data_IF_205672404387
#
_entry.id   IF_205672404387
#
_cell.length_a   1.000
_cell.length_b   1.000
_cell.length_c   1.000
_cell.angle_alpha   90.00
_cell.angle_beta   90.00
_cell.angle_gamma   90.00
#
_symmetry.space_group_name_H-M   'P 1'
#
loop_
_entity.id
_entity.type
_entity.pdbx_description
1 polymer ?
#
# COMPACT_ATOMS: atom_id res chain seq x y z
N UNK A 1 -46.67 17.59 -50.79
CA UNK A 1 -46.64 18.82 -50.20
C UNK A 1 -45.33 19.10 -49.62
N UNK A 2 -44.57 19.75 -50.60
CA UNK A 2 -44.31 21.04 -50.33
C UNK A 2 -43.30 21.81 -49.42
N UNK A 3 -42.25 21.92 -49.87
CA UNK A 3 -41.27 22.93 -49.79
C UNK A 3 -41.62 24.00 -49.32
N UNK A 4 -40.89 24.91 -47.99
CA UNK A 4 -40.73 26.60 -47.97
C UNK A 4 -39.98 26.96 -46.65
N UNK A 5 -38.58 27.47 -47.19
CA UNK A 5 -37.79 28.21 -46.42
C UNK A 5 -38.01 29.10 -45.52
N UNK A 6 -38.27 29.63 -44.63
CA UNK A 6 -39.34 30.95 -44.26
C UNK A 6 -37.01 31.83 -43.93
N UNK A 7 -37.58 32.57 -44.32
CA UNK A 7 -36.26 33.67 -44.50
C UNK A 7 -36.51 34.08 -42.94
N UNK A 8 -35.48 34.62 -42.14
CA UNK A 8 -35.59 36.01 -41.72
C UNK A 8 -34.89 37.21 -41.83
N UNK A 9 -35.50 38.10 -42.50
CA UNK A 9 -35.81 39.92 -42.58
C UNK A 9 -34.07 40.22 -42.52
N UNK A 10 -34.09 41.05 -43.58
CA UNK A 10 -32.86 41.96 -43.38
C UNK A 10 -33.06 43.11 -42.44
N UNK A 11 -32.40 43.64 -41.60
CA UNK A 11 -31.78 45.07 -40.82
C UNK A 11 -30.61 44.95 -41.29
N UNK A 12 -30.04 45.77 -42.07
CA UNK A 12 -28.67 45.88 -42.40
C UNK A 12 -28.51 47.24 -41.62
N UNK A 13 -27.20 46.89 -40.47
CA UNK A 13 -26.58 48.25 -40.12
C UNK A 13 -24.94 47.75 -39.99
N UNK A 14 -24.49 48.27 -41.24
CA UNK A 14 -23.23 48.05 -41.60
C UNK A 14 -22.29 47.31 -40.28
N UNK A 15 -21.91 46.33 -40.15
CA UNK A 15 -20.40 46.09 -39.25
C UNK A 15 -19.28 46.06 -40.20
N UNK A 16 -18.29 47.41 -40.41
CA UNK A 16 -16.87 47.40 -41.33
C UNK A 16 -16.02 47.00 -40.01
N UNK A 17 -16.35 45.92 -40.09
CA UNK A 17 -15.02 44.87 -39.02
C UNK A 17 -13.98 44.03 -40.00
N UNK A 18 -12.75 44.29 -41.23
CA UNK A 18 -12.10 43.66 -41.73
C UNK A 18 -11.71 42.31 -40.87
N UNK A 19 -11.21 41.57 -41.53
CA UNK A 19 -10.12 40.06 -41.02
C UNK A 19 -9.30 40.80 -40.00
N UNK A 20 -9.38 40.11 -39.07
CA UNK A 20 -7.87 40.25 -38.33
C UNK A 20 -7.05 38.84 -38.30
N UNK A 21 -6.07 39.35 -39.47
CA UNK A 21 -4.87 38.38 -39.52
C UNK A 21 -4.03 38.15 -38.27
N UNK A 22 -3.44 36.97 -38.34
CA UNK A 22 -2.34 36.19 -37.59
C UNK A 22 -1.21 35.33 -37.73
N UNK A 23 -0.21 36.37 -37.49
CA UNK A 23 1.28 35.91 -37.60
C UNK A 23 1.77 36.26 -38.81
N UNK A 24 2.87 35.79 -39.76
CA UNK A 24 3.79 36.84 -40.68
C UNK A 24 2.93 37.30 -41.75
N UNK A 25 1.62 36.74 -42.47
CA UNK A 25 0.98 37.86 -43.36
C UNK A 25 1.84 39.07 -43.26
N UNK A 26 1.42 40.05 -42.44
CA UNK A 26 2.57 41.50 -42.48
C UNK A 26 3.43 41.21 -43.33
N UNK A 27 4.22 40.64 -42.65
CA UNK A 27 6.08 40.34 -43.31
C UNK A 27 5.74 39.57 -44.38
N UNK A 28 4.89 38.98 -45.14
CA UNK A 28 4.76 38.40 -46.50
C UNK A 28 4.21 39.35 -47.46
N UNK A 29 4.25 40.28 -47.28
CA UNK A 29 3.58 41.79 -48.13
C UNK A 29 4.37 42.57 -47.67
N UNK A 30 5.85 42.63 -47.25
CA UNK A 30 6.47 43.86 -46.97
C UNK A 30 6.03 45.16 -46.23
N UNK A 31 5.17 44.36 -45.38
CA UNK A 31 4.36 45.42 -44.55
C UNK A 31 4.93 45.48 -43.06
N UNK A 32 5.68 46.69 -42.28
CA UNK A 32 5.95 46.84 -40.80
C UNK A 32 7.02 45.41 -40.49
N UNK A 33 8.30 45.99 -41.09
CA UNK A 33 9.71 45.31 -41.11
C UNK A 33 9.44 44.93 -39.74
N UNK A 34 9.68 45.71 -38.76
CA UNK A 34 9.76 46.08 -37.32
C UNK A 34 8.67 45.25 -36.44
N UNK A 35 7.92 44.36 -36.88
CA UNK A 35 6.73 44.26 -35.94
C UNK A 35 7.09 43.38 -35.40
N UNK A 36 6.76 42.89 -34.23
CA UNK A 36 7.07 41.81 -33.55
C UNK A 36 6.01 40.51 -33.39
N UNK A 37 5.62 39.75 -34.27
CA UNK A 37 4.58 38.91 -33.86
C UNK A 37 4.75 37.93 -32.78
N UNK A 38 5.58 37.79 -31.77
CA UNK A 38 5.87 37.09 -30.83
C UNK A 38 5.22 37.82 -29.64
N UNK A 39 5.31 39.19 -30.08
CA UNK A 39 4.79 40.03 -28.68
C UNK A 39 3.54 40.62 -28.89
N UNK A 40 2.49 39.74 -28.76
CA UNK A 40 0.76 40.28 -28.48
C UNK A 40 0.51 39.87 -27.42
N UNK A 41 -0.46 40.35 -26.74
CA UNK A 41 -1.44 40.74 -26.13
C UNK A 41 -3.13 40.58 -26.09
N UNK A 42 -3.50 39.88 -25.60
CA UNK A 42 -5.19 39.85 -26.14
C UNK A 42 -6.41 40.91 -25.59
N UNK A 43 -6.85 41.63 -26.68
CA UNK A 43 -7.68 42.65 -25.81
C UNK A 43 -9.24 42.31 -25.53
N UNK A 44 -9.16 41.19 -24.92
CA UNK A 44 -10.84 40.63 -24.43
C UNK A 44 -12.37 41.19 -24.83
N UNK A 45 -12.13 42.78 -24.56
CA UNK A 45 -13.39 43.50 -24.84
C UNK A 45 -13.47 43.79 -26.09
N UNK A 46 -13.01 43.59 -27.39
CA UNK A 46 -13.07 43.79 -28.35
C UNK A 46 -12.53 42.31 -29.29
N UNK A 47 -12.24 41.12 -28.31
CA UNK A 47 -11.91 39.99 -29.22
C UNK A 47 -10.73 40.29 -30.16
N UNK A 48 -9.71 40.89 -29.84
CA UNK A 48 -9.01 41.78 -30.95
C UNK A 48 -7.52 40.92 -30.19
N UNK A 49 -6.13 41.63 -30.95
CA UNK A 49 -4.68 41.10 -30.82
C UNK A 49 -4.43 42.76 -30.78
N UNK A 50 -3.43 43.31 -29.43
CA UNK A 50 -2.77 44.19 -29.40
C UNK A 50 -1.32 43.51 -29.54
N UNK A 51 -0.30 44.01 -30.56
CA UNK A 51 1.16 44.19 -30.81
C UNK A 51 1.78 44.81 -29.69
N UNK A 52 3.03 44.38 -28.96
CA UNK A 52 3.61 45.72 -28.34
C UNK A 52 4.76 46.41 -29.04
N UNK A 53 4.41 46.71 -30.42
CA UNK A 53 5.32 47.42 -31.04
C UNK A 53 4.68 48.65 -31.70
N UNK A 54 5.23 49.71 -31.84
CA UNK A 54 4.49 50.88 -32.06
C UNK A 54 4.02 50.93 -33.18
N UNK A 55 3.05 51.11 -33.35
CA UNK A 55 2.38 51.50 -34.80
C UNK A 55 2.48 51.92 -35.62
N UNK A 56 2.72 50.91 -37.02
CA UNK A 56 2.93 51.14 -38.66
C UNK A 56 2.14 52.71 -38.81
N UNK A 57 2.53 53.40 -38.48
CA UNK A 57 1.47 55.01 -39.49
C UNK A 57 2.30 55.19 -40.39
N UNK A 58 1.34 54.55 -41.31
CA UNK A 58 1.64 54.38 -43.32
C UNK A 58 0.42 55.20 -43.53
N UNK A 59 0.37 56.27 -43.71
CA UNK A 59 -0.69 57.47 -44.11
C UNK A 59 -2.09 57.01 -45.06
N UNK A 60 -1.92 56.09 -45.79
CA UNK A 60 -2.63 55.61 -46.96
C UNK A 60 -3.28 54.70 -47.14
N UNK A 61 -2.81 53.71 -46.09
CA UNK A 61 -2.88 52.14 -46.70
C UNK A 61 -2.39 51.10 -45.78
N UNK A 62 -3.61 51.01 -44.33
CA UNK A 62 -2.79 50.27 -43.64
C UNK A 62 -2.75 48.56 -43.82
N UNK A 63 -2.00 47.90 -44.37
CA UNK A 63 -2.10 46.38 -44.93
C UNK A 63 -2.19 45.85 -43.84
N UNK A 64 -1.85 46.41 -42.63
CA UNK A 64 -1.87 45.65 -40.98
C UNK A 64 -2.54 45.84 -40.34
N UNK A 65 -3.97 45.94 -40.47
CA UNK A 65 -4.59 46.71 -39.15
C UNK A 65 -4.67 46.58 -38.08
N UNK A 66 -3.91 47.30 -37.26
CA UNK A 66 -4.48 46.65 -35.91
C UNK A 66 -5.22 47.75 -35.13
N UNK A 67 -5.54 47.15 -33.86
CA UNK A 67 -6.85 48.24 -33.15
C UNK A 67 -5.79 49.68 -32.98
N UNK A 68 -6.99 50.24 -33.10
CA UNK A 68 -6.50 51.71 -33.16
C UNK A 68 -7.07 52.13 -31.56
N UNK A 69 -5.76 52.78 -30.83
CA UNK A 69 -6.06 53.18 -29.68
C UNK A 69 -5.93 54.56 -29.81
N UNK A 70 -7.36 55.48 -29.97
CA UNK A 70 -7.57 56.86 -29.90
C UNK A 70 -8.83 56.60 -29.22
N UNK A 71 -8.08 57.12 -27.79
CA UNK A 71 -9.11 58.07 -26.76
C UNK A 71 -7.95 58.75 -26.04
N UNK A 72 -7.69 60.25 -25.87
CA UNK A 72 -6.91 61.00 -25.63
C UNK A 72 -7.62 61.59 -23.85
N UNK A 73 -8.57 60.38 -23.15
CA UNK A 73 -8.81 59.97 -22.22
C UNK A 73 -8.68 59.11 -21.11
N UNK A 74 -8.19 58.09 -21.88
CA UNK A 74 -8.48 55.94 -21.22
C UNK A 74 -6.78 56.33 -22.17
N UNK A 75 -5.38 56.26 -21.22
CA UNK A 75 -4.91 55.73 -20.95
C UNK A 75 -4.63 54.00 -20.49
N UNK A 76 -5.35 53.27 -21.84
CA UNK A 76 -4.87 51.67 -21.67
C UNK A 76 -3.78 51.15 -21.78
N UNK A 77 -3.04 51.04 -20.66
CA UNK A 77 -1.62 50.50 -20.68
C UNK A 77 -2.10 49.21 -20.84
N UNK A 78 -1.68 48.49 -22.47
CA UNK A 78 -1.33 47.11 -22.30
C UNK A 78 -0.58 46.53 -21.12
N UNK A 79 -0.98 46.26 -20.16
CA UNK A 79 -0.53 45.50 -18.93
C UNK A 79 0.22 44.42 -19.30
N UNK A 80 1.34 44.29 -19.11
CA UNK A 80 2.13 42.91 -19.69
C UNK A 80 1.76 41.98 -18.20
N UNK A 81 0.56 41.13 -18.59
CA UNK A 81 0.44 40.49 -17.56
C UNK A 81 1.41 38.97 -17.47
N UNK A 82 2.20 39.36 -16.75
CA UNK A 82 2.76 38.76 -15.70
C UNK A 82 2.24 37.35 -15.51
N UNK A 83 2.36 36.16 -16.01
CA UNK A 83 2.04 35.00 -15.90
C UNK A 83 2.51 34.65 -14.26
N UNK A 84 1.75 35.35 -13.50
CA UNK A 84 2.34 34.94 -12.14
C UNK A 84 2.07 33.72 -12.17
N UNK A 85 2.82 32.18 -11.92
CA UNK A 85 2.74 31.19 -11.59
C UNK A 85 3.94 30.59 -11.30
N UNK A 86 3.66 29.28 -11.01
CA UNK A 86 4.89 28.34 -10.62
C UNK A 86 5.06 27.14 -11.57
N UNK A 87 6.89 27.35 -12.33
CA UNK A 87 6.92 25.97 -13.24
C UNK A 87 7.30 25.17 -12.49
N UNK A 88 6.74 23.64 -13.04
CA UNK A 88 7.52 22.26 -12.83
C UNK A 88 7.06 21.67 -14.15
N UNK A 89 8.23 20.59 -14.14
CA UNK A 89 7.82 19.72 -15.38
C UNK A 89 8.11 20.42 -16.72
N UNK A 90 8.24 21.68 -16.91
CA UNK A 90 8.01 22.63 -18.35
C UNK A 90 6.40 22.97 -18.73
N UNK A 91 5.59 22.67 -17.16
CA UNK A 91 4.30 23.10 -17.04
C UNK A 91 4.27 24.69 -16.36
N UNK A 92 3.41 25.72 -16.40
CA UNK A 92 3.49 26.81 -15.41
C UNK A 92 2.04 26.38 -15.00
N UNK A 93 1.77 26.72 -13.88
CA UNK A 93 0.64 26.38 -12.86
C UNK A 93 0.26 27.84 -12.33
N UNK A 94 -1.15 27.96 -12.11
CA UNK A 94 -1.39 29.26 -11.36
C UNK A 94 -1.36 29.64 -10.43
N UNK A 95 -1.01 30.67 -9.73
CA UNK A 95 -1.03 31.13 -7.91
C UNK A 95 -2.24 29.91 -7.60
N UNK A 96 -1.50 29.80 -6.79
CA UNK A 96 -2.53 28.94 -5.36
C UNK A 96 -3.21 27.57 -5.87
N UNK A 97 -2.24 27.08 -7.30
CA UNK A 97 -2.56 25.65 -7.82
C UNK A 97 -1.43 24.51 -6.82
N UNK A 98 -2.85 23.52 -6.09
CA UNK A 98 -1.96 22.70 -5.11
C UNK A 98 -1.57 21.42 -6.18
N UNK A 99 -0.25 20.88 -5.94
CA UNK A 99 0.14 19.53 -6.50
C UNK A 99 0.78 18.78 -5.11
N UNK A 100 0.62 17.29 -6.00
CA UNK A 100 1.04 16.36 -4.43
C UNK A 100 2.31 15.94 -5.23
N UNK A 101 3.20 15.46 -4.21
CA UNK A 101 4.49 14.98 -4.53
C UNK A 101 4.76 14.55 -3.43
N UNK A 102 4.76 12.66 -3.94
CA UNK A 102 4.88 11.66 -2.94
C UNK A 102 3.69 12.17 -1.93
N UNK A 103 4.12 12.23 -0.27
CA UNK A 103 3.00 12.39 0.19
C UNK A 103 2.54 13.83 1.05
N UNK A 104 3.70 14.58 0.20
CA UNK A 104 3.35 16.10 0.59
C UNK A 104 2.41 16.46 -0.29
N UNK A 105 2.27 18.22 -0.08
CA UNK A 105 1.72 18.79 -0.56
C UNK A 105 2.00 20.10 -0.99
N UNK A 106 2.32 20.43 -2.12
CA UNK A 106 3.11 21.51 -2.71
C UNK A 106 2.01 22.63 -3.26
N UNK A 107 1.90 24.22 -2.72
CA UNK A 107 0.82 24.87 -2.86
C UNK A 107 1.65 25.89 -3.83
N UNK A 108 1.53 26.53 -4.90
CA UNK A 108 2.44 27.56 -5.55
C UNK A 108 1.97 28.75 -4.78
N UNK A 109 2.75 29.29 -4.38
CA UNK A 109 2.53 30.76 -4.10
C UNK A 109 3.81 31.56 -4.03
N UNK A 110 3.93 32.90 -4.73
CA UNK A 110 4.66 34.20 -5.51
C UNK A 110 5.54 33.35 -5.81
N UNK A 111 5.44 32.65 -6.80
CA UNK A 111 5.91 31.88 -7.88
C UNK A 111 7.17 30.56 -7.66
N UNK A 112 6.68 30.41 -6.40
CA UNK A 112 7.80 29.21 -5.59
C UNK A 112 6.50 28.12 -5.25
N UNK A 113 6.96 27.17 -5.14
CA UNK A 113 6.26 25.64 -4.55
C UNK A 113 6.82 26.29 -2.94
N UNK A 114 5.72 26.26 -2.27
CA UNK A 114 5.77 25.76 -0.55
C UNK A 114 4.88 24.43 -0.51
N UNK A 115 5.86 23.26 -0.03
CA UNK A 115 5.30 22.29 -0.07
C UNK A 115 5.44 21.99 1.41
N UNK A 116 4.50 21.04 2.19
CA UNK A 116 4.19 20.45 3.59
C UNK A 116 5.72 19.82 3.70
N UNK A 117 6.21 19.21 5.08
CA UNK A 117 7.76 18.76 4.71
C UNK A 117 7.95 17.60 5.77
N UNK A 118 6.85 16.49 5.52
CA UNK A 118 6.23 15.13 5.86
C UNK A 118 7.19 14.60 5.43
N UNK A 119 7.57 13.82 6.68
CA UNK A 119 8.42 12.35 6.12
C UNK A 119 7.68 11.26 5.34
N UNK A 120 7.80 11.00 4.01
CA UNK A 120 7.12 9.90 3.21
C UNK A 120 7.42 8.67 3.46
N UNK A 121 6.54 7.67 3.44
CA UNK A 121 7.25 6.02 3.48
C UNK A 121 7.92 5.64 2.16
N UNK A 122 7.39 6.07 1.38
CA UNK A 122 8.37 6.12 0.14
C UNK A 122 9.55 6.90 0.05
N UNK A 123 10.92 6.64 0.41
CA UNK A 123 11.81 7.64 0.60
C UNK A 123 13.25 7.01 -0.36
N UNK A 124 13.03 7.79 -1.61
CA UNK A 124 14.18 7.28 -2.75
C UNK A 124 15.33 7.07 -2.55
N UNK A 125 15.86 8.32 -1.37
CA UNK A 125 17.12 8.72 -1.32
C UNK A 125 17.48 7.13 0.16
N UNK A 126 16.66 6.58 0.42
CA UNK A 126 17.03 5.33 1.62
C UNK A 126 17.25 3.65 0.28
N UNK A 127 16.16 4.00 -0.66
CA UNK A 127 16.37 3.09 -1.59
C UNK A 127 17.66 2.97 -2.41
N UNK A 128 17.47 3.86 -2.87
CA UNK A 128 19.16 4.30 -3.60
C UNK A 128 20.37 3.82 -2.84
N UNK A 129 20.47 4.53 -1.26
CA UNK A 129 21.46 3.82 0.12
C UNK A 129 21.50 2.59 -0.19
N UNK A 130 20.02 1.63 -0.18
CA UNK A 130 20.37 -0.06 0.25
C UNK A 130 20.73 -0.25 -0.92
N UNK A 131 20.60 0.09 -2.08
CA UNK A 131 21.37 -0.61 -3.28
C UNK A 131 22.27 -0.19 -3.65
N UNK A 132 22.99 1.05 -3.11
CA UNK A 132 24.54 0.85 -3.26
C UNK A 132 25.57 0.36 -2.15
N UNK A 133 24.44 0.01 -1.37
CA UNK A 133 25.59 -0.45 0.06
C UNK A 133 25.58 -2.14 -0.26
N UNK A 134 26.36 -2.67 0.75
CA UNK A 134 26.42 -4.03 0.08
C UNK A 134 25.51 -4.89 1.33
N UNK A 135 24.24 -4.63 1.28
CA UNK A 135 23.39 -5.25 2.72
C UNK A 135 23.18 -6.68 2.84
N UNK A 136 23.01 -7.19 1.54
CA UNK A 136 22.17 -8.71 1.60
C UNK A 136 21.39 -8.56 0.68
N UNK A 137 20.41 -7.27 0.62
CA UNK A 137 19.44 -7.25 0.23
C UNK A 137 18.99 -6.15 -0.82
N UNK A 138 18.50 -5.97 -1.72
CA UNK A 138 17.54 -4.76 -2.54
C UNK A 138 16.32 -4.47 -2.15
N UNK A 139 16.27 -2.91 -2.57
CA UNK A 139 15.21 -2.14 -1.84
C UNK A 139 14.46 -1.86 -3.19
N UNK A 140 13.51 -2.02 -3.67
CA UNK A 140 12.20 -0.75 -4.43
C UNK A 140 11.44 -0.44 -4.18
N UNK A 141 10.42 0.68 -5.05
CA UNK A 141 9.50 1.58 -4.59
C UNK A 141 7.96 0.47 -4.70
N UNK A 142 6.98 0.75 -4.64
CA UNK A 142 5.75 -0.05 -3.84
C UNK A 142 4.55 0.83 -4.72
N UNK A 143 4.14 1.33 -5.73
CA UNK A 143 2.91 1.93 -5.66
C UNK A 143 1.87 1.89 -4.33
N UNK A 144 1.47 0.67 -3.99
CA UNK A 144 0.89 0.65 -2.98
C UNK A 144 1.31 1.82 -1.83
N UNK A 145 2.35 2.31 -1.51
CA UNK A 145 2.51 2.79 -0.80
C UNK A 145 3.10 4.41 -0.85
N UNK A 146 2.88 4.54 -2.10
CA UNK A 146 2.72 6.10 -2.79
C UNK A 146 1.39 7.35 -1.84
N UNK A 147 2.11 8.33 -1.58
CA UNK A 147 1.00 9.11 -0.96
C UNK A 147 0.97 8.91 0.60
N UNK A 148 1.93 7.81 1.40
CA UNK A 148 1.45 7.35 2.46
C UNK A 148 2.69 8.31 2.80
N UNK A 149 2.17 8.65 4.23
CA UNK A 149 3.68 9.20 5.47
C UNK A 149 4.04 8.21 5.86
N UNK A 150 5.00 8.49 6.73
CA UNK A 150 5.60 7.29 7.51
C UNK A 150 4.87 6.66 8.54
N UNK A 151 4.06 7.60 8.87
CA UNK A 151 3.21 7.12 10.31
C UNK A 151 2.02 6.68 9.57
N UNK A 152 1.63 6.93 8.85
CA UNK A 152 0.52 6.11 7.93
C UNK A 152 1.14 4.41 7.74
N UNK A 153 2.65 4.63 6.80
CA UNK A 153 2.64 3.21 6.99
C UNK A 153 2.82 2.37 8.24
N UNK A 154 3.45 2.83 9.00
CA UNK A 154 3.49 2.43 10.53
C UNK A 154 2.21 2.03 11.11
N UNK A 155 1.26 2.73 11.13
CA UNK A 155 -0.27 2.75 11.25
C UNK A 155 -0.95 1.62 10.60
N UNK A 156 -0.80 1.59 9.56
CA UNK A 156 -2.21 0.72 9.02
C UNK A 156 -1.02 -0.13 8.15
N UNK A 157 0.02 -0.80 8.27
CA UNK A 157 0.71 -1.85 8.14
C UNK A 157 0.98 -2.78 8.84
N UNK A 158 0.99 -1.78 10.46
CA UNK A 158 2.18 -2.57 11.16
C UNK A 158 0.91 -3.07 12.40
N UNK A 159 -0.36 -2.95 12.40
CA UNK A 159 -1.46 -3.19 13.78
C UNK A 159 -1.29 -4.26 14.86
N UNK A 160 -0.28 -5.23 14.82
CA UNK A 160 0.13 -6.01 16.22
C UNK A 160 0.40 -4.98 17.18
N UNK A 161 -0.52 -5.59 18.39
CA UNK A 161 0.15 -4.97 19.72
C UNK A 161 0.94 -5.16 20.00
N UNK A 162 2.09 -4.97 20.87
CA UNK A 162 3.14 -5.61 21.75
C UNK A 162 2.68 -7.02 22.65
N UNK A 163 3.66 -7.95 22.32
CA UNK A 163 2.88 -9.40 23.01
C UNK A 163 2.52 -8.95 24.83
N UNK A 164 1.95 -9.49 25.21
CA UNK A 164 1.54 -9.37 26.83
C UNK A 164 2.34 -9.67 27.56
N UNK A 165 2.73 -9.46 28.60
CA UNK A 165 3.31 -10.24 29.65
C UNK A 165 3.23 -11.78 30.06
N UNK A 166 1.76 -11.87 30.18
CA UNK A 166 1.38 -13.69 29.97
C UNK A 166 1.97 -13.95 28.95
N UNK A 167 1.91 -13.54 27.72
CA UNK A 167 2.22 -14.45 26.38
C UNK A 167 3.90 -14.72 26.71
N UNK A 168 4.44 -13.78 27.12
CA UNK A 168 5.70 -13.53 27.20
C UNK A 168 6.46 -14.84 28.25
N UNK A 169 5.42 -14.66 28.87
CA UNK A 169 6.01 -15.62 30.04
C UNK A 169 5.10 -17.43 29.97
N UNK A 170 4.70 -17.55 28.77
CA UNK A 170 4.53 -18.99 28.58
C UNK A 170 5.60 -19.78 28.24
N UNK A 171 5.44 -20.98 28.94
CA UNK A 171 6.21 -21.51 29.13
C UNK A 171 6.64 -22.17 27.46
N UNK A 172 8.00 -22.16 27.60
CA UNK A 172 8.70 -23.23 25.91
C UNK A 172 8.53 -24.13 25.91
N UNK A 173 7.71 -24.57 24.74
CA UNK A 173 7.48 -25.89 24.37
C UNK A 173 8.98 -26.05 23.23
N UNK A 174 9.45 -27.08 23.49
CA UNK A 174 10.39 -27.95 22.22
C UNK A 174 9.68 -29.47 21.65
N UNK A 175 10.01 -29.35 20.07
CA UNK A 175 9.54 -30.05 19.48
C UNK A 175 10.07 -31.56 20.02
N UNK A 176 9.13 -32.58 19.94
CA UNK A 176 9.57 -34.20 20.55
C UNK A 176 10.40 -35.25 19.65
N UNK A 177 11.37 -34.16 18.56
CA UNK A 177 12.78 -34.67 17.64
C UNK A 177 13.63 -34.73 19.12
N UNK A 178 14.20 -35.86 18.41
CA UNK A 178 15.34 -35.91 19.32
C UNK A 178 16.39 -34.55 18.54
N UNK A 179 17.14 -34.15 19.78
CA UNK A 179 18.29 -33.22 19.99
C UNK A 179 19.19 -33.60 18.30
N UNK A 180 19.59 -34.86 18.10
CA UNK A 180 20.23 -35.59 16.99
C UNK A 180 19.90 -35.33 15.67
N UNK A 181 18.63 -34.75 15.80
CA UNK A 181 18.03 -35.01 14.05
C UNK A 181 18.34 -33.74 13.30
N UNK A 182 19.31 -34.81 12.11
CA UNK A 182 19.67 -33.76 10.81
C UNK A 182 18.67 -33.19 10.12
N UNK A 183 18.73 -32.00 10.55
CA UNK A 183 17.90 -30.82 10.04
C UNK A 183 18.31 -30.61 8.12
N UNK A 184 17.98 -30.43 6.99
CA UNK A 184 17.63 -30.15 5.81
C UNK A 184 18.62 -28.59 5.92
N UNK A 185 19.70 -28.14 5.10
CA UNK A 185 19.99 -26.65 4.90
C UNK A 185 18.61 -25.84 4.42
N UNK A 186 17.97 -26.44 3.73
CA UNK A 186 16.96 -25.80 3.17
C UNK A 186 15.80 -26.25 3.22
N UNK A 187 14.71 -25.73 3.70
CA UNK A 187 13.21 -26.64 4.05
C UNK A 187 12.10 -25.20 3.33
N UNK A 188 11.50 -25.83 2.73
CA UNK A 188 9.95 -25.06 2.36
C UNK A 188 8.54 -25.59 2.19
N UNK A 189 7.95 -24.90 3.61
CA UNK A 189 6.15 -26.17 3.97
C UNK A 189 5.78 -26.07 2.61
N UNK A 190 5.48 -25.11 1.61
CA UNK A 190 4.79 -25.72 0.26
C UNK A 190 5.39 -27.28 -0.67
N UNK A 191 6.72 -27.45 -0.25
CA UNK A 191 7.51 -28.33 -0.81
C UNK A 191 7.08 -29.58 -0.27
N UNK A 192 7.00 -29.96 0.95
CA UNK A 192 6.83 -30.85 2.25
C UNK A 192 5.21 -31.31 1.97
N UNK A 193 3.76 -30.10 2.03
CA UNK A 193 2.57 -30.35 1.79
C UNK A 193 2.09 -29.34 0.85
N UNK A 194 2.49 -29.82 -0.41
CA UNK A 194 1.82 -28.96 -1.82
C UNK A 194 0.19 -29.25 -1.70
N UNK A 195 -0.30 -27.96 -1.72
CA UNK A 195 -1.83 -27.49 -1.93
C UNK A 195 -2.53 -27.01 -0.53
N UNK A 196 -1.39 -27.26 0.45
CA UNK A 196 -1.98 -27.29 2.43
C UNK A 196 -1.21 -26.12 2.68
N UNK A 197 -0.32 -25.50 2.45
CA UNK A 197 0.16 -24.13 2.88
C UNK A 197 -0.44 -22.98 1.81
N UNK A 198 -0.87 -22.36 2.46
CA UNK A 198 -1.58 -20.96 1.57
C UNK A 198 -0.69 -19.99 1.58
N UNK A 199 -1.02 -19.25 0.84
CA UNK A 199 0.21 -17.86 0.13
C UNK A 199 -0.72 -16.36 0.80
N UNK A 200 0.08 -15.95 0.40
CA UNK A 200 0.18 -14.75 1.26
C UNK A 200 -1.47 -13.63 0.58
N UNK A 201 -2.06 -13.46 1.89
CA UNK A 201 -2.98 -12.36 1.48
C UNK A 201 -2.42 -10.91 1.72
N UNK A 202 -3.30 -10.22 1.39
CA UNK A 202 -3.28 -8.44 1.55
C UNK A 202 -4.18 -8.06 2.37
N UNK A 203 -3.81 -7.32 3.33
CA UNK A 203 -4.57 -6.24 4.80
C UNK A 203 -4.51 -5.23 4.12
N UNK A 204 -3.96 -4.75 3.10
CA UNK A 204 -4.62 -3.24 2.45
C UNK A 204 -4.25 -2.12 3.64
N UNK A 205 -4.66 -0.93 4.03
CA UNK A 205 -4.75 -0.41 4.97
C UNK A 205 -5.26 -0.29 5.71
N UNK A 206 -5.60 -1.59 6.58
CA UNK A 206 -6.26 -2.36 7.88
C UNK A 206 -4.47 -2.82 8.61
N UNK A 207 -4.80 -2.29 9.22
CA UNK A 207 -3.75 -3.08 10.85
C UNK A 207 -4.07 -4.11 11.61
N UNK A 208 -4.06 -5.36 11.08
CA UNK A 208 -4.63 -6.44 10.75
C UNK A 208 -3.53 -7.90 10.68
N UNK A 209 -2.36 -7.39 10.85
CA UNK A 209 -0.96 -8.00 10.30
C UNK A 209 -1.00 -9.60 11.40
N UNK A 210 -1.23 -9.42 12.87
CA UNK A 210 -2.46 -9.96 13.75
C UNK A 210 -3.27 -10.98 13.68
N UNK A 211 -4.38 -10.54 12.82
CA UNK A 211 -5.60 -11.34 12.38
C UNK A 211 -4.92 -12.63 11.07
N UNK A 212 -4.04 -11.69 10.21
CA UNK A 212 -4.06 -12.29 8.62
C UNK A 212 -2.94 -13.39 9.05
N UNK A 213 -1.89 -13.04 10.05
CA UNK A 213 -0.90 -14.54 10.03
C UNK A 213 -1.70 -15.37 11.65
N UNK A 214 -2.39 -15.41 12.35
CA UNK A 214 -3.07 -15.73 12.96
C UNK A 214 -4.03 -17.12 11.99
N UNK A 215 -4.74 -16.37 11.34
CA UNK A 215 -5.84 -17.10 10.18
C UNK A 215 -4.74 -18.02 9.29
N UNK A 216 -4.39 -17.47 8.61
CA UNK A 216 -2.89 -18.30 7.76
C UNK A 216 -2.15 -19.80 8.53
N UNK A 217 -1.75 -19.01 9.63
CA UNK A 217 -0.74 -20.58 10.33
C UNK A 217 -2.05 -21.57 11.09
N UNK A 218 -3.02 -21.29 11.29
CA UNK A 218 -4.29 -21.76 11.67
C UNK A 218 -4.72 -22.94 10.38
N UNK A 219 -5.07 -22.21 9.01
CA UNK A 219 -5.34 -22.46 8.20
C UNK A 219 -4.07 -23.84 7.46
N UNK A 220 -3.00 -23.82 7.63
CA UNK A 220 -2.32 -24.46 6.90
C UNK A 220 -2.01 -25.40 7.97
N UNK A 221 -2.21 -25.32 9.24
CA UNK A 221 -2.08 -26.48 10.11
C UNK A 221 -3.18 -27.15 10.46
N UNK A 222 -4.30 -26.57 10.31
CA UNK A 222 -5.33 -27.97 9.94
C UNK A 222 -5.31 -28.54 8.84
N UNK A 223 -5.02 -28.10 7.62
CA UNK A 223 -5.01 -29.00 6.27
C UNK A 223 -4.05 -29.67 6.87
N UNK A 224 -2.69 -29.73 6.94
CA UNK A 224 -1.71 -30.65 7.63
C UNK A 224 -1.90 -31.37 8.26
N UNK A 225 -2.04 -31.02 9.58
CA UNK A 225 -2.67 -32.52 10.77
C UNK A 225 -4.13 -33.17 10.32
N UNK A 226 -4.81 -32.74 9.59
CA UNK A 226 -6.05 -33.05 8.82
C UNK A 226 -5.60 -33.85 7.79
N UNK A 227 -4.80 -33.98 7.17
CA UNK A 227 -4.42 -34.93 6.23
C UNK A 227 -5.01 -34.34 5.26
N UNK A 228 -4.86 -33.31 4.77
CA UNK A 228 -5.80 -32.63 3.45
C UNK A 228 -7.05 -32.79 3.59
N UNK A 229 -8.24 -33.33 4.66
CA UNK A 229 -9.10 -33.31 4.56
C UNK A 229 -9.72 -32.13 4.81
N UNK A 230 -9.41 -30.99 5.14
CA UNK A 230 -9.52 -29.53 5.63
C UNK A 230 -8.34 -28.71 5.14
N UNK A 231 -8.99 -27.98 3.50
CA UNK A 231 -7.69 -27.43 2.68
C UNK A 231 -8.32 -25.75 2.80
N UNK A 232 -9.34 -25.11 3.55
CA UNK A 232 -9.93 -24.26 3.11
C UNK A 232 -9.10 -23.16 4.18
N UNK A 233 -8.66 -21.86 3.22
CA UNK A 233 -7.66 -20.85 3.91
C UNK A 233 -8.86 -19.72 4.73
N UNK A 234 -8.89 -19.88 5.85
CA UNK A 234 -9.23 -19.12 7.28
C UNK A 234 -9.62 -17.76 7.00
N UNK A 235 -10.67 -16.96 7.14
CA UNK A 235 -10.84 -15.19 7.41
C UNK A 235 -10.37 -14.34 8.16
N UNK A 236 -9.05 -13.91 7.59
CA UNK A 236 -8.68 -12.65 8.37
C UNK A 236 -10.16 -11.88 8.98
N UNK A 237 -11.19 -11.90 7.87
CA UNK A 237 -12.01 -10.80 8.20
C UNK A 237 -12.69 -11.02 9.00
N UNK A 238 -13.37 -12.51 9.32
CA UNK A 238 -14.30 -12.95 10.25
C UNK A 238 -13.43 -12.65 11.66
N UNK A 239 -12.12 -12.87 12.25
CA UNK A 239 -11.26 -12.50 12.95
C UNK A 239 -11.17 -10.80 13.40
N UNK A 240 -10.88 -10.03 12.48
CA UNK A 240 -11.14 -8.72 12.34
C UNK A 240 -12.40 -8.23 12.82
N UNK A 241 -13.61 -8.88 12.74
CA UNK A 241 -14.92 -8.06 12.50
C UNK A 241 -15.60 -8.83 13.77
N UNK A 242 -15.05 -9.87 14.28
CA UNK A 242 -15.73 -10.68 15.49
C UNK A 242 -14.67 -10.99 16.88
N UNK A 243 -13.68 -10.82 16.21
CA UNK A 243 -13.14 -10.80 18.00
C UNK A 243 -13.12 -9.93 18.92
N UNK A 244 -14.00 -10.68 20.35
CA UNK A 244 -14.19 -9.78 21.14
C UNK A 244 -14.61 -8.57 21.23
N UNK A 245 -15.36 -8.20 20.75
CA UNK A 245 -16.14 -6.77 20.99
C UNK A 245 -14.99 -5.37 20.29
N UNK A 246 -15.11 -5.17 18.91
CA UNK A 246 -14.37 -3.61 18.44
C UNK A 246 -14.00 -2.76 18.82
N UNK A 247 -12.61 -2.60 19.65
CA UNK A 247 -12.06 -1.76 20.18
C UNK A 247 -11.16 -1.28 18.78
N UNK A 248 -10.68 -2.00 18.41
CA UNK A 248 -9.32 -2.01 17.49
C UNK A 248 -9.54 -2.38 16.34
N UNK A 249 -10.23 -3.57 15.66
CA UNK A 249 -9.83 -3.83 13.97
C UNK A 249 -9.07 -3.99 13.46
N UNK A 250 -9.19 -2.77 12.00
CA UNK A 250 -8.23 -2.21 11.24
C UNK A 250 -7.34 -1.60 12.27
N UNK A 251 -7.17 -1.03 13.32
CA UNK A 251 -6.44 -0.29 14.14
C UNK A 251 -5.42 -0.62 14.70
N UNK A 252 -5.54 -2.09 15.10
CA UNK A 252 -5.10 -2.83 15.72
C UNK A 252 -5.21 -4.11 16.39
N UNK A 253 -4.72 -4.84 16.83
CA UNK A 253 -5.23 -5.89 17.43
C UNK A 253 -4.34 -7.23 18.24
N UNK A 254 -4.36 -8.00 18.95
CA UNK A 254 -3.41 -8.86 20.13
C UNK A 254 -3.54 -10.27 19.50
N UNK A 255 -2.11 -11.05 19.39
CA UNK A 255 -2.60 -12.00 18.43
C UNK A 255 -2.81 -13.21 20.19
N UNK A 256 -2.79 -13.00 21.21
CA UNK A 256 -3.14 -13.91 22.11
C UNK A 256 -4.23 -14.09 22.20
N UNK A 257 -5.14 -13.10 22.25
CA UNK A 257 -6.84 -12.87 22.08
C UNK A 257 -7.35 -13.58 20.56
N UNK A 258 -6.03 -13.47 19.24
CA UNK A 258 -6.64 -13.71 18.42
C UNK A 258 -6.55 -16.01 18.32
N UNK A 259 -5.75 -16.20 18.80
CA UNK A 259 -5.65 -17.19 19.34
C UNK A 259 -6.66 -18.36 20.20
N UNK A 260 -7.23 -17.24 20.83
CA UNK A 260 -8.22 -17.61 22.18
C UNK A 260 -9.42 -17.63 21.47
N UNK A 261 -9.62 -16.43 20.52
CA UNK A 261 -11.00 -16.56 19.80
C UNK A 261 -11.26 -17.50 18.76
N UNK A 262 -9.86 -18.11 18.16
CA UNK A 262 -9.94 -19.19 17.18
C UNK A 262 -10.05 -20.37 17.75
N UNK A 263 -9.36 -20.70 18.92
CA UNK A 263 -9.78 -22.00 19.98
C UNK A 263 -11.63 -21.72 20.49
N UNK A 264 -11.88 -21.16 20.90
CA UNK A 264 -13.54 -20.81 21.74
C UNK A 264 -14.91 -20.80 20.63
N UNK A 265 -14.31 -19.97 19.48
CA UNK A 265 -15.22 -19.58 18.66
C UNK A 265 -14.99 -20.22 17.60
N UNK A 266 -13.40 -20.17 16.71
CA UNK A 266 -13.07 -20.57 15.87
C UNK A 266 -13.33 -19.40 14.59
N UNK A 267 -13.01 -19.80 13.28
CA UNK A 267 -13.04 -19.02 11.79
C UNK A 267 -13.84 -19.52 11.03
N UNK A 268 -14.38 -18.96 9.70
CA UNK A 268 -15.12 -19.48 8.63
C UNK A 268 -13.82 -19.45 7.68
N UNK A 269 -13.99 -20.17 6.52
CA UNK A 269 -13.43 -20.16 5.53
C UNK A 269 -13.32 -18.40 4.92
N UNK A 270 -11.98 -18.19 4.34
CA UNK A 270 -11.72 -17.00 3.34
C UNK A 270 -13.44 -16.61 2.01
N UNK A 271 -13.27 -18.02 1.52
CA UNK A 271 -14.25 -18.29 0.60
C UNK A 271 -16.24 -17.69 1.38
N UNK A 272 -15.91 -18.03 2.57
CA UNK A 272 -17.51 -17.88 3.57
C UNK A 272 -17.38 -16.21 3.33
N UNK A 273 -16.35 -15.61 4.47
CA UNK A 273 -16.17 -14.46 4.84
C UNK A 273 -14.64 -13.74 3.68
N UNK A 274 -14.95 -13.68 2.78
CA UNK A 274 -13.40 -12.81 2.25
C UNK A 274 -13.39 -11.60 2.43
N UNK A 275 -12.29 -10.64 2.59
CA UNK A 275 -11.97 -9.34 2.43
C UNK A 275 -12.96 -8.13 2.31
N UNK A 276 -13.47 -7.46 2.98
CA UNK A 276 -14.67 -6.71 2.64
C UNK A 276 -13.74 -5.34 1.36
N UNK A 277 -14.52 -5.45 0.14
CA UNK A 277 -14.00 -4.21 -1.34
C UNK A 277 -14.32 -3.09 -1.15
N UNK A 278 -15.05 -2.59 0.11
CA UNK A 278 -15.93 -1.31 0.55
C UNK A 278 -15.02 -0.42 1.37
N UNK A 279 -14.41 0.22 1.26
CA UNK A 279 -13.76 1.12 1.99
C UNK A 279 -14.52 2.12 2.63
N UNK A 280 -16.10 1.69 2.38
CA UNK A 280 -17.42 3.07 2.23
C UNK A 280 -18.06 1.80 3.55
N UNK A 281 -18.05 1.04 4.05
CA UNK A 281 -19.20 0.38 4.96
C UNK A 281 -18.76 0.87 6.09
N UNK A 282 -19.17 1.99 6.90
CA UNK A 282 -18.86 2.55 8.06
C UNK A 282 -19.64 1.26 9.43
N UNK A 283 -19.85 0.17 9.10
CA UNK A 283 -20.32 -0.97 9.62
C UNK A 283 -19.21 -2.00 9.72
N UNK A 284 -18.59 -1.87 10.80
CA UNK A 284 -17.66 -3.29 10.79
C UNK A 284 -18.15 -4.14 12.06
N UNK A 285 -19.59 -4.23 11.87
CA UNK A 285 -20.31 -5.41 12.57
C UNK A 285 -19.61 -6.45 11.87
N UNK A 286 -19.65 -7.07 13.24
CA UNK A 286 -19.73 -9.21 13.17
C UNK A 286 -20.88 -9.38 12.38
N UNK A 287 -20.77 -10.02 11.00
CA UNK A 287 -22.00 -10.53 10.75
C UNK A 287 -21.95 -12.18 10.39
N UNK A 288 -20.75 -12.12 10.97
CA UNK A 288 -20.37 -13.73 11.49
C UNK A 288 -20.44 -13.87 12.27
N UNK A 289 -21.20 -14.58 13.78
CA UNK A 289 -20.90 -14.72 15.32
C UNK A 289 -20.85 -16.36 15.56
N UNK A 290 -20.15 -17.00 16.33
CA UNK A 290 -20.10 -18.06 16.23
C UNK A 290 -21.13 -18.48 17.88
N UNK A 291 -22.39 -18.29 18.03
CA UNK A 291 -22.76 -18.67 19.38
C UNK A 291 -22.49 -20.10 20.05
N UNK A 292 -22.79 -20.38 21.07
CA UNK A 292 -22.86 -21.93 21.81
C UNK A 292 -23.89 -22.59 21.89
N UNK A 293 -24.07 -23.84 21.37
CA UNK A 293 -25.35 -24.31 21.08
C UNK A 293 -24.95 -25.88 21.11
N UNK A 294 -24.16 -25.92 22.95
CA UNK A 294 -24.25 -27.39 23.60
C UNK A 294 -23.42 -28.30 23.24
N UNK A 295 -23.42 -28.32 21.46
CA UNK A 295 -22.53 -29.32 21.54
C UNK A 295 -21.32 -29.07 20.35
N UNK A 296 -20.18 -29.37 19.68
CA UNK A 296 -18.94 -29.10 19.31
C UNK A 296 -19.54 -28.18 18.52
N UNK A 297 -19.52 -26.51 17.52
CA UNK A 297 -19.90 -25.98 16.81
C UNK A 297 -19.11 -25.97 15.83
N UNK A 298 -20.14 -26.67 14.59
CA UNK A 298 -18.95 -27.39 13.56
C UNK A 298 -19.81 -25.98 12.07
N UNK A 299 -20.39 -25.46 12.59
CA UNK A 299 -21.16 -24.18 11.91
C UNK A 299 -21.70 -22.91 12.52
N UNK A 300 -20.96 -21.51 11.56
CA UNK A 300 -21.72 -20.51 12.23
C UNK A 300 -23.40 -20.76 12.68
N UNK A 301 -23.63 -19.55 12.93
CA UNK A 301 -25.29 -19.26 13.59
C UNK A 301 -25.62 -18.96 12.50
N UNK A 302 -24.89 -18.26 11.50
CA UNK A 302 -25.33 -17.50 9.83
C UNK A 302 -24.80 -17.78 8.65
N UNK A 303 -25.38 -17.70 7.84
CA UNK A 303 -24.96 -17.61 6.26
C UNK A 303 -23.76 -16.88 6.11
N UNK A 304 -22.78 -17.44 5.29
CA UNK A 304 -22.16 -16.25 4.80
C UNK A 304 -22.10 -15.07 4.65
N UNK A 305 -21.67 -14.00 4.68
CA UNK A 305 -21.98 -12.54 3.67
C UNK A 305 -22.21 -12.82 2.56
N UNK A 306 -21.30 -13.50 2.30
CA UNK A 306 -21.40 -13.40 0.60
C UNK A 306 -22.36 -14.26 -0.15
N UNK A 307 -22.95 -14.80 -1.36
CA UNK A 307 -23.74 -15.56 -1.50
C UNK A 307 -23.40 -16.24 -2.70
N UNK A 308 -22.36 -16.71 -2.81
CA UNK A 308 -21.52 -17.38 -3.48
C UNK A 308 -20.84 -18.58 -3.07
N UNK A 309 -20.95 -19.26 -1.56
CA UNK A 309 -20.08 -19.83 -0.29
C UNK A 309 -21.16 -20.02 0.67
N UNK A 310 -21.95 -21.13 -0.08
CA UNK A 310 -22.89 -21.60 1.41
C UNK A 310 -22.37 -22.49 2.91
N UNK A 311 -21.12 -22.90 2.43
CA UNK A 311 -20.56 -23.32 3.48
C UNK A 311 -20.12 -22.52 4.70
N UNK A 312 -20.58 -22.33 5.68
CA UNK A 312 -20.25 -21.48 6.94
C UNK A 312 -19.45 -22.61 7.95
N UNK A 313 -19.02 -23.76 7.53
CA UNK A 313 -18.03 -24.35 8.54
C UNK A 313 -17.33 -23.43 9.46
N UNK A 314 -17.16 -23.39 10.55
CA UNK A 314 -16.24 -23.18 11.58
C UNK A 314 -15.23 -24.51 11.61
N UNK A 315 -13.87 -23.33 12.00
CA UNK A 315 -12.18 -24.34 12.12
C UNK A 315 -11.65 -23.91 13.80
N UNK A 316 -11.35 -24.52 14.35
CA UNK A 316 -11.01 -24.23 15.65
C UNK A 316 -9.75 -25.17 15.91
N UNK A 317 -8.89 -24.56 17.13
CA UNK A 317 -7.23 -25.03 17.55
C UNK A 317 -7.32 -25.37 18.85
N UNK A 318 -6.58 -26.26 18.92
CA UNK A 318 -6.19 -26.30 20.67
C UNK A 318 -6.06 -24.68 21.43
N UNK A 319 -5.53 -24.78 22.39
CA UNK A 319 -4.59 -24.09 23.11
C UNK A 319 -3.63 -23.63 22.57
N UNK A 320 -3.46 -21.91 22.20
CA UNK A 320 -1.81 -21.86 21.74
C UNK A 320 -0.34 -21.87 22.23
N UNK A 321 0.23 -22.36 21.95
CA UNK A 321 1.28 -22.36 22.93
C UNK A 321 2.71 -22.09 22.36
N UNK A 322 3.67 -21.51 22.93
CA UNK A 322 5.09 -20.61 22.73
C UNK A 322 6.18 -22.12 22.59
N UNK A 323 6.91 -21.65 21.22
CA UNK A 323 8.10 -22.73 20.42
C UNK A 323 8.99 -22.05 21.32
N UNK A 324 10.00 -22.78 21.37
CA UNK A 324 11.05 -22.09 21.70
C UNK A 324 11.56 -21.28 20.91
N UNK A 325 12.82 -20.08 21.68
CA UNK A 325 13.44 -19.38 20.85
C UNK A 325 14.79 -19.47 20.28
N UNK A 326 14.82 -20.95 20.57
CA UNK A 326 16.16 -21.66 19.80
C UNK A 326 15.95 -21.80 18.45
N UNK A 327 16.83 -21.62 17.35
CA UNK A 327 16.91 -21.28 16.10
C UNK A 327 16.60 -22.66 16.03
N UNK A 328 16.95 -24.12 16.15
CA UNK A 328 16.96 -25.70 16.03
C UNK A 328 15.61 -25.74 16.29
N UNK A 329 14.64 -25.45 17.46
CA UNK A 329 13.13 -25.85 18.01
C UNK A 329 12.60 -25.37 16.85
N UNK A 330 12.43 -24.24 16.62
CA UNK A 330 12.05 -23.47 15.31
C UNK A 330 11.94 -23.89 14.32
N UNK A 331 12.34 -24.27 13.55
CA UNK A 331 12.89 -25.37 12.76
C UNK A 331 12.50 -26.68 12.68
N UNK A 332 12.56 -27.56 13.54
CA UNK A 332 11.76 -28.77 14.07
C UNK A 332 10.78 -28.27 14.30
N UNK A 333 9.87 -27.67 14.52
CA UNK A 333 8.52 -27.46 14.85
C UNK A 333 7.89 -27.02 13.24
N UNK A 334 8.56 -25.88 12.46
CA UNK A 334 7.87 -26.12 11.22
C UNK A 334 8.08 -27.08 10.35
N UNK A 335 8.78 -27.96 10.55
CA UNK A 335 9.01 -29.36 9.69
C UNK A 335 8.42 -30.38 10.00
N UNK A 336 7.62 -30.37 11.35
CA UNK A 336 7.30 -31.63 11.92
C UNK A 336 5.74 -31.15 11.65
N UNK A 337 5.23 -29.97 12.08
CA UNK A 337 3.86 -29.40 12.41
C UNK A 337 3.29 -28.46 11.54
N UNK A 338 4.35 -27.68 10.67
CA UNK A 338 4.09 -26.86 9.47
C UNK A 338 4.04 -25.53 10.37
N UNK A 339 3.85 -24.38 9.37
CA UNK A 339 4.40 -23.02 9.60
C UNK A 339 3.48 -22.87 10.86
N UNK A 340 4.45 -21.57 11.82
CA UNK A 340 3.98 -20.45 12.62
C UNK A 340 4.22 -19.53 12.75
N UNK A 341 3.29 -18.66 13.64
CA UNK A 341 3.37 -17.12 13.97
C UNK A 341 4.50 -17.13 14.59
N UNK A 342 5.27 -15.75 13.92
CA UNK A 342 6.41 -14.92 14.44
C UNK A 342 5.85 -13.68 14.13
N UNK A 343 6.60 -12.60 15.41
CA UNK A 343 6.38 -11.05 15.83
C UNK A 343 7.78 -10.77 15.39
N UNK A 344 7.81 -9.65 14.52
CA UNK A 344 8.86 -8.59 14.54
C UNK A 344 9.30 -7.40 14.81
N UNK A 345 9.91 -6.69 15.11
CA UNK A 345 9.88 -5.15 14.62
C UNK A 345 10.48 -4.70 13.65
N UNK A 346 9.32 -4.10 13.07
CA UNK A 346 9.37 -3.32 11.24
C UNK A 346 10.19 -1.95 11.45
N UNK A 347 11.44 -1.80 10.54
CA UNK A 347 11.50 -0.41 10.32
C UNK A 347 11.77 0.01 9.21
N UNK A 348 11.68 1.09 8.76
CA UNK A 348 11.46 2.21 7.65
C UNK A 348 11.64 1.29 6.46
N UNK A 349 13.16 0.86 6.23
CA UNK A 349 13.96 0.32 5.27
C UNK A 349 13.00 -1.20 4.86
N UNK A 350 12.46 -2.00 5.91
CA UNK A 350 11.46 -2.89 5.15
C UNK A 350 10.52 -3.06 4.57
N UNK A 351 9.73 -1.85 4.80
CA UNK A 351 8.81 -0.96 3.69
C UNK A 351 8.94 -1.42 2.05
N UNK A 352 10.15 -1.53 1.92
CA UNK A 352 11.21 -1.28 0.59
C UNK A 352 11.83 -2.40 -0.07
N UNK A 353 11.61 -3.30 1.04
CA UNK A 353 12.14 -4.58 0.82
C UNK A 353 11.65 -5.48 -0.31
N UNK A 354 12.36 -5.74 -1.49
CA UNK A 354 12.74 -6.10 -2.52
C UNK A 354 12.78 -8.13 -2.86
N UNK A 355 14.17 -8.43 -2.00
CA UNK A 355 14.94 -9.76 -2.41
C UNK A 355 16.04 -9.30 -2.09
N UNK A 356 16.31 -10.59 -1.25
CA UNK A 356 18.11 -10.98 -0.53
C UNK A 356 17.79 -11.38 0.42
N UNK A 357 18.90 -11.63 1.94
CA UNK A 357 18.47 -11.55 3.50
C UNK A 357 18.17 -10.24 3.59
N UNK A 358 16.99 -10.12 4.25
CA UNK A 358 17.12 -9.11 4.75
C UNK A 358 17.46 -8.64 6.56
N UNK A 359 18.63 -7.51 6.55
CA UNK A 359 18.66 -7.29 7.87
C UNK A 359 18.57 -5.65 7.97
N UNK A 360 18.29 -5.36 8.79
CA UNK A 360 17.91 -3.86 9.56
C UNK A 360 19.15 -2.91 9.42
N UNK A 361 19.31 -1.58 8.19
CA UNK A 361 20.04 -0.48 8.08
C UNK A 361 19.72 -0.10 9.23
N UNK A 362 20.58 0.64 9.83
CA UNK A 362 20.74 1.52 11.08
C UNK A 362 20.90 2.70 10.32
N UNK A 363 19.96 3.63 10.50
CA UNK A 363 20.11 5.34 9.83
C UNK A 363 19.52 5.91 11.39
N UNK A 364 20.91 6.64 11.81
CA UNK A 364 20.50 7.62 13.02
C UNK A 364 19.24 9.08 12.66
N UNK A 365 17.92 8.40 12.37
CA UNK A 365 16.77 9.51 11.94
C UNK A 365 15.93 9.08 12.99
N UNK A 366 15.94 10.50 13.59
CA UNK A 366 14.87 10.27 15.06
C UNK A 366 14.19 10.76 15.43
N UNK A 367 13.70 10.69 13.66
CA UNK A 367 12.05 10.65 13.73
C UNK A 367 11.60 8.94 13.79
N UNK A 368 12.08 8.43 13.14
CA UNK A 368 11.75 6.91 13.35
C UNK A 368 11.90 6.51 15.29
N UNK A 369 12.40 6.74 15.77
CA UNK A 369 12.26 6.17 17.07
C UNK A 369 10.99 6.75 17.81
N UNK A 370 10.79 8.02 16.82
CA UNK A 370 8.84 8.69 17.90
C UNK A 370 8.16 7.21 17.44
N UNK A 371 8.37 6.42 16.36
CA UNK A 371 7.55 5.04 15.76
C UNK A 371 7.74 3.74 16.53
N UNK A 372 8.53 3.77 17.20
CA UNK A 372 8.82 2.44 18.01
C UNK A 372 7.61 1.44 18.68
N UNK A 373 6.81 2.43 19.00
CA UNK A 373 5.41 1.74 19.70
C UNK A 373 4.94 0.86 18.91
N UNK A 374 4.92 1.03 17.22
CA UNK A 374 3.99 1.29 16.38
C UNK A 374 4.62 0.10 15.10
N UNK A 375 6.10 -0.18 16.05
CA UNK A 375 6.77 -0.98 14.74
C UNK A 375 6.67 -2.57 14.71
N UNK A 376 5.53 -2.80 15.54
CA UNK A 376 5.48 -4.20 15.81
C UNK A 376 4.44 -5.08 15.18
N UNK A 377 4.77 -6.52 14.24
CA UNK A 377 4.25 -7.41 13.29
C UNK A 377 4.28 -8.41 12.84
N UNK A 378 3.54 -9.01 12.87
CA UNK A 378 3.04 -10.67 12.60
C UNK A 378 2.92 -11.26 11.60
N UNK A 379 3.94 -11.85 11.10
CA UNK A 379 4.29 -12.89 9.39
C UNK A 379 3.71 -14.28 10.26
N UNK A 380 4.20 -15.33 9.34
CA UNK A 380 4.35 -16.51 9.42
C UNK A 380 5.41 -17.04 8.47
N UNK A 381 6.07 -17.86 9.48
CA UNK A 381 7.08 -18.67 8.94
C UNK A 381 6.87 -19.55 8.33
N UNK A 382 7.67 -20.13 7.21
CA UNK A 382 7.10 -21.08 5.97
C UNK A 382 8.24 -22.04 6.22
N UNK A 383 9.37 -21.65 6.71
CA UNK A 383 10.84 -22.60 6.05
C UNK A 383 11.87 -21.92 6.31
N UNK A 384 13.41 -22.40 6.02
CA UNK A 384 14.73 -21.61 6.31
C UNK A 384 15.64 -22.14 4.58
N UNK A 385 16.51 -21.52 4.38
CA UNK A 385 17.67 -22.09 3.69
C UNK A 385 19.14 -21.39 4.74
N UNK A 386 20.21 -21.60 3.74
CA UNK A 386 21.02 -21.54 3.59
C UNK A 386 21.95 -21.09 2.53
N UNK A 387 22.64 -19.46 2.44
CA UNK A 387 23.45 -19.58 1.11
C UNK A 387 24.58 -19.50 1.31
N UNK A 388 25.24 -20.18 0.11
CA UNK A 388 26.89 -19.49 0.45
C UNK A 388 26.82 -18.68 -0.11
N UNK A 389 27.62 -17.50 0.84
CA UNK A 389 28.05 -15.49 0.48
C UNK A 389 29.47 -15.97 -0.56
N UNK A 390 29.74 -15.09 -1.27
CA UNK A 390 31.01 -15.07 -2.14
C UNK A 390 31.78 -15.39 -1.55
N UNK A 391 32.34 -14.88 -0.29
CA UNK A 391 33.74 -15.65 0.80
C UNK A 391 33.53 -16.78 1.10
N UNK A 392 32.35 -17.52 0.87
CA UNK A 392 32.25 -19.06 1.42
C UNK A 392 31.25 -18.88 2.52
N UNK A 393 31.41 -17.84 3.13
CA UNK A 393 30.58 -17.86 4.58
C UNK A 393 29.36 -18.35 3.99
N UNK A 394 28.26 -18.95 5.20
CA UNK A 394 27.04 -19.68 5.50
C UNK A 394 26.17 -18.60 5.78
N UNK A 395 25.66 -18.31 4.83
CA UNK A 395 24.56 -16.92 5.19
C UNK A 395 22.92 -17.86 5.40
N UNK A 396 22.58 -17.78 7.13
CA UNK A 396 21.19 -18.90 6.98
C UNK A 396 19.99 -17.73 7.17
N UNK A 397 19.00 -18.14 6.80
CA UNK A 397 17.79 -17.48 6.62
C UNK A 397 16.42 -17.74 7.11
N UNK A 398 15.23 -17.15 7.26
CA UNK A 398 14.17 -17.45 7.27
C UNK A 398 13.65 -17.17 6.33
N UNK A 399 12.53 -17.99 5.62
CA UNK A 399 11.49 -17.75 4.73
C UNK A 399 10.07 -17.59 5.39
N UNK A 400 9.48 -16.26 5.24
CA UNK A 400 8.48 -15.44 5.81
C UNK A 400 7.40 -15.45 4.79
N UNK A 401 5.95 -15.36 4.94
CA UNK A 401 4.94 -14.85 4.31
C UNK A 401 4.24 -13.37 4.87
N UNK A 402 4.73 -12.78 4.10
CA UNK A 402 3.90 -11.19 4.79
C UNK A 402 2.53 -11.29 4.66
N UNK A 403 1.57 -10.28 5.30
CA UNK A 403 0.56 -9.80 5.09
C UNK A 403 0.03 -8.84 3.70
N UNK A 404 0.91 -8.35 2.64
CA UNK A 404 0.77 -7.02 1.89
C UNK A 404 0.80 -7.17 0.69
N UNK A 405 0.26 -8.51 0.38
CA UNK A 405 -0.15 -9.11 -1.34
C UNK A 405 1.32 -9.54 -1.29
N UNK A 406 0.80 -10.02 -2.96
CA UNK A 406 1.53 -10.97 -3.68
C UNK A 406 2.86 -9.52 -4.83
N UNK A 407 2.29 -8.24 -4.65
CA UNK A 407 3.05 -7.55 -5.39
C UNK A 407 4.29 -7.00 -4.47
N UNK A 408 4.29 -7.06 -3.14
CA UNK A 408 5.19 -6.67 -2.60
C UNK A 408 6.14 -7.50 -2.56
N UNK A 409 7.54 -7.66 -2.07
CA UNK A 409 8.76 -8.58 -1.94
C UNK A 409 9.01 -9.65 -2.62
N UNK A 410 9.04 -10.80 -2.33
CA UNK A 410 9.29 -11.69 -3.07
C UNK A 410 7.94 -13.06 -3.40
N UNK A 411 7.08 -12.08 -3.88
CA UNK A 411 5.75 -12.68 -4.14
C UNK A 411 4.80 -12.59 -3.09
N UNK A 412 5.00 -11.62 -2.08
CA UNK A 412 4.48 -11.72 -0.37
C UNK A 412 5.15 -12.29 0.44
N UNK A 413 6.30 -12.90 0.13
CA UNK A 413 7.50 -13.45 0.69
C UNK A 413 8.52 -12.39 1.18
N UNK A 414 9.52 -12.85 2.28
CA UNK A 414 10.74 -12.32 2.27
C UNK A 414 11.81 -13.17 2.87
N UNK A 415 12.65 -13.07 2.53
CA UNK A 415 13.82 -13.84 3.40
C UNK A 415 14.66 -12.66 4.68
N UNK A 416 14.86 -13.24 5.38
CA UNK A 416 15.38 -12.30 7.14
C UNK A 416 16.71 -13.30 7.59
N UNK A 417 17.18 -12.69 8.28
CA UNK A 417 18.38 -13.34 8.97
C UNK A 417 18.16 -14.00 9.67
N UNK A 418 18.54 -15.44 9.81
CA UNK A 418 18.38 -16.31 10.96
C UNK A 418 19.50 -16.55 12.18
N UNK A 419 19.59 -16.90 12.89
CA UNK A 419 20.73 -17.07 13.78
C UNK A 419 20.76 -16.22 14.76
N UNK A 420 20.26 -14.98 14.48
CA UNK A 420 20.93 -14.07 15.28
C UNK A 420 19.25 -12.68 15.76
N UNK A 421 18.37 -13.86 15.85
CA UNK A 421 17.49 -13.40 16.30
C UNK A 421 17.04 -11.15 15.89
N UNK A 422 17.31 -11.41 14.45
CA UNK A 422 16.99 -10.36 13.72
C UNK A 422 15.69 -9.63 14.08
N UNK A 423 15.43 -8.55 14.00
CA UNK A 423 14.24 -7.76 14.18
C UNK A 423 13.20 -8.39 14.88
N UNK A 424 14.05 -8.88 15.87
CA UNK A 424 13.60 -9.75 17.35
C UNK A 424 12.48 -10.83 16.57
N UNK A 425 12.68 -11.53 15.31
CA UNK A 425 11.42 -12.11 15.01
C UNK A 425 11.66 -13.89 15.57
N UNK A 426 12.80 -14.21 16.47
CA UNK A 426 13.04 -15.34 16.50
C UNK A 426 12.61 -15.40 18.28
N UNK A 427 12.50 -14.24 18.79
CA UNK A 427 11.87 -13.45 20.25
C UNK A 427 10.51 -14.48 20.81
N UNK A 428 9.59 -14.39 19.96
CA UNK A 428 7.96 -15.20 20.12
C UNK A 428 7.65 -15.61 18.96
N UNK A 429 7.79 -16.84 19.38
CA UNK A 429 7.14 -17.93 18.48
C UNK A 429 5.45 -18.60 18.89
N UNK A 430 4.70 -18.50 18.27
CA UNK A 430 3.24 -19.30 18.01
C UNK A 430 2.80 -20.23 17.91
N UNK A 431 2.56 -21.22 18.33
CA UNK A 431 1.86 -22.56 17.00
C UNK A 431 0.25 -22.66 18.30
N UNK A 432 -0.41 -23.56 17.62
CA UNK A 432 -1.20 -24.64 18.04
C UNK A 432 -1.71 -25.48 16.89
N UNK A 433 -2.47 -26.89 17.82
CA UNK A 433 -2.99 -27.64 16.77
C UNK A 433 -4.21 -27.73 16.41
N UNK A 434 -4.51 -27.57 15.39
CA UNK A 434 -5.86 -27.82 14.42
C UNK A 434 -6.45 -29.08 15.60
N UNK A 435 -7.99 -28.48 15.80
CA UNK A 435 -8.90 -29.22 16.88
C UNK A 435 -9.75 -30.20 15.58
N UNK A 436 -8.83 -31.22 15.28
CA UNK A 436 -9.54 -32.50 14.49
C UNK A 436 -10.80 -33.26 16.02
N UNK A 437 -12.35 -34.07 15.31
CA UNK A 437 -12.87 -34.69 16.32
C UNK A 437 -12.56 -36.08 15.78
N UNK A 438 -12.58 -37.04 16.86
CA UNK A 438 -12.96 -38.43 16.12
C UNK A 438 -13.51 -39.22 15.38
N UNK A 439 -14.72 -38.34 14.40
CA UNK A 439 -15.23 -38.27 13.11
C UNK A 439 -14.47 -37.82 11.94
N UNK A 440 -12.96 -37.61 12.59
CA UNK A 440 -12.67 -36.36 11.37
C UNK A 440 -11.05 -37.59 11.00
N UNK A 441 -11.10 -38.26 12.12
CA UNK A 441 -9.59 -38.98 11.77
C UNK A 441 -10.31 -40.16 10.78
N UNK A 442 -8.89 -40.89 9.88
CA UNK A 442 -8.98 -41.19 9.12
C UNK A 442 -9.53 -42.83 8.79
#
# INVERSE_FOLDING_TARGET
>A
LSSTEVKPSNVSSFDSRGPIFKGQYCRSFGCCEDRDDDCVTHFYEANALCYCDNFCERENSDCCPDYNLWDPRRILICSYVMLVGCFRDGQLYEEGSVIKENCNSCTCSGQQWKCSQLVCLVQPELIEHVNKGDYGWTAQNYSQFWGMTLEEGFKYRLGTLPPSPMLLSMNEMTASLPATTDLPEFFIASYKWPGWTHGPLDQKNCAASWAFSTASVAADRIAIQSNGRYTANLSPQNLISCCAKNRHGCNSGSIDRAWWFLRKRGLVSHACYPLFKDQNATNYGCAMASRSDGRGKRHATKPCPNNIEKSNRIYQCSPPYRVSSNETEIMKEIMQNGPVQAIMQVHEDFFHYKTGIYRHITRTNEESRKYQKLQTHAVKLTGWGTLKGAQGQKEKFWIAANSWGISWGENGYFRILRGVNESDIEKLIIAAWGHLTSSDEP
#
